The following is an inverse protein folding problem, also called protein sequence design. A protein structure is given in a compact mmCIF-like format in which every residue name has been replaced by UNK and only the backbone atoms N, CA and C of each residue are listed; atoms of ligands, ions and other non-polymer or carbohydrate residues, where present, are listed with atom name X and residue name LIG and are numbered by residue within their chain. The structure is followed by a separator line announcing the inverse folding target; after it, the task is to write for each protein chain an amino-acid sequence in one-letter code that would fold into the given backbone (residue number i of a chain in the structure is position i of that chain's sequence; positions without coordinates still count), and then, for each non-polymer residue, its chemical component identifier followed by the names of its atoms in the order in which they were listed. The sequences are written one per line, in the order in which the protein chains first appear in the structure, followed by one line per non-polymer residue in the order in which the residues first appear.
data_IF_551683271420
#
_entry.id   IF_551683271420
#
_cell.length_a   1.000
_cell.length_b   1.000
_cell.length_c   1.000
_cell.angle_alpha   90.00
_cell.angle_beta   90.00
_cell.angle_gamma   90.00
#
_symmetry.space_group_name_H-M   'P 1'
#
loop_
_entity.id
_entity.type
_entity.pdbx_description
1 polymer ?
#
# COMPACT_ATOMS: atom_id res chain seq x y z
N UNK A 1 -5.36 5.45 20.29
CA UNK A 1 -5.98 3.60 20.73
C UNK A 1 -7.19 3.54 20.96
N UNK A 2 -8.23 4.40 21.59
CA UNK A 2 -9.33 3.56 21.20
C UNK A 2 -10.54 4.01 19.84
N UNK A 3 -10.14 4.84 19.54
CA UNK A 3 -10.60 4.98 17.75
C UNK A 3 -10.14 4.15 17.12
N UNK A 4 -8.91 3.41 17.07
CA UNK A 4 -8.74 2.66 15.71
C UNK A 4 -9.21 1.34 15.76
N UNK A 5 -9.08 1.25 17.57
CA UNK A 5 -9.73 -0.38 17.70
C UNK A 5 -11.19 -0.41 17.68
N UNK A 6 -12.04 0.59 17.78
CA UNK A 6 -13.48 0.54 17.63
C UNK A 6 -14.20 0.04 15.91
N UNK A 7 -13.02 0.27 15.38
CA UNK A 7 -13.79 0.60 13.69
C UNK A 7 -13.63 -1.05 12.88
N UNK A 8 -13.40 -1.86 14.01
CA UNK A 8 -13.13 -3.30 13.14
C UNK A 8 -14.49 -4.06 13.13
N UNK A 9 -15.51 -4.16 12.13
CA UNK A 9 -16.44 -5.20 11.79
C UNK A 9 -15.46 -6.63 11.39
N UNK A 10 -16.19 -7.76 11.66
CA UNK A 10 -15.89 -8.51 11.56
C UNK A 10 -16.04 -9.23 10.14
N UNK A 11 -15.23 -8.47 8.89
CA UNK A 11 -15.68 -9.18 8.21
C UNK A 11 -14.08 -9.48 7.22
N UNK A 12 -14.14 -10.48 6.94
CA UNK A 12 -13.06 -11.74 6.13
C UNK A 12 -12.02 -11.61 7.55
N UNK A 13 -11.83 -13.58 7.38
CA UNK A 13 -10.86 -14.15 8.40
C UNK A 13 -9.63 -13.88 8.62
N UNK A 14 -9.60 -12.84 8.94
CA UNK A 14 -8.00 -11.94 9.62
C UNK A 14 -8.36 -11.88 10.87
N UNK A 15 -7.51 -12.25 11.76
CA UNK A 15 -7.79 -12.67 13.29
C UNK A 15 -8.07 -10.85 14.06
N UNK A 16 -8.70 -10.42 14.44
CA UNK A 16 -9.02 -8.63 15.17
C UNK A 16 -7.41 -8.91 15.66
N UNK A 17 -6.29 -9.74 16.23
CA UNK A 17 -5.84 -10.04 17.14
C UNK A 17 -4.56 -9.72 16.06
N UNK A 18 -4.48 -9.87 15.00
CA UNK A 18 -3.30 -9.48 13.65
C UNK A 18 -3.62 -7.88 13.47
N UNK A 19 -4.68 -7.47 13.74
CA UNK A 19 -4.63 -5.78 13.06
C UNK A 19 -4.26 -4.87 14.59
N UNK A 20 -4.71 -5.65 15.76
CA UNK A 20 -4.10 -5.05 17.09
C UNK A 20 -2.49 -5.58 17.42
N UNK A 21 -1.61 -6.66 16.65
CA UNK A 21 -0.45 -6.76 16.85
C UNK A 21 -0.27 -5.46 16.01
N UNK A 22 -0.47 -5.34 15.16
CA UNK A 22 0.22 -4.19 13.88
C UNK A 22 0.28 -3.07 14.58
N UNK A 23 -1.06 -2.58 15.23
CA UNK A 23 -1.38 -1.76 15.84
C UNK A 23 -0.47 -0.84 16.92
N UNK A 24 -0.37 -2.06 17.72
CA UNK A 24 0.88 -2.00 18.87
C UNK A 24 2.61 -2.29 18.85
N UNK A 25 2.73 -2.79 17.53
CA UNK A 25 4.01 -2.68 17.02
C UNK A 25 4.14 -1.73 16.44
N UNK A 26 3.94 -0.68 15.80
CA UNK A 26 3.31 0.61 15.16
C UNK A 26 3.80 1.68 16.62
N UNK A 27 2.80 1.33 17.23
CA UNK A 27 2.79 2.54 18.68
C UNK A 27 4.51 2.15 19.26
N UNK A 28 4.88 1.29 19.49
CA UNK A 28 5.79 0.93 19.83
C UNK A 28 7.34 1.07 19.36
N UNK A 29 6.84 1.33 18.06
CA UNK A 29 8.24 1.91 17.28
C UNK A 29 8.90 0.47 16.73
N UNK A 30 8.33 -0.23 16.67
CA UNK A 30 8.63 -1.92 16.35
C UNK A 30 8.22 -2.20 14.62
N UNK A 31 7.84 -1.48 14.07
CA UNK A 31 7.91 -1.70 12.59
C UNK A 31 8.37 -0.64 11.88
N UNK A 32 9.51 -1.20 11.13
CA UNK A 32 10.23 -0.71 10.40
C UNK A 32 9.78 -0.68 8.42
N UNK A 33 10.64 0.01 7.83
CA UNK A 33 9.85 -0.23 6.49
C UNK A 33 10.21 -1.72 5.98
N UNK A 34 9.00 -2.09 5.17
CA UNK A 34 9.03 -3.23 4.35
C UNK A 34 8.72 -4.43 5.51
N UNK A 35 8.22 -3.90 6.74
CA UNK A 35 7.45 -4.96 7.54
C UNK A 35 6.52 -5.81 6.44
N UNK A 36 5.88 -5.39 5.73
CA UNK A 36 4.89 -5.75 4.92
C UNK A 36 4.98 -7.50 3.89
N UNK A 37 7.09 -6.86 3.95
CA UNK A 37 6.94 -7.77 2.96
C UNK A 37 7.28 -9.18 3.27
N UNK A 38 7.73 -9.48 4.64
CA UNK A 38 7.14 -11.02 5.73
C UNK A 38 6.26 -11.89 5.64
N UNK A 39 5.04 -10.74 5.11
CA UNK A 39 3.42 -10.92 5.50
C UNK A 39 2.71 -11.76 4.94
N UNK A 40 2.01 -12.57 4.99
CA UNK A 40 1.15 -14.07 4.43
C UNK A 40 0.54 -12.93 3.57
N UNK A 41 -0.59 -13.33 2.90
CA UNK A 41 -1.00 -12.81 1.44
C UNK A 41 -2.10 -11.70 2.12
N UNK A 42 -3.13 -12.39 3.00
CA UNK A 42 -3.98 -12.40 4.04
C UNK A 42 -3.70 -11.08 5.16
N UNK A 43 -2.30 -11.37 5.82
CA UNK A 43 -1.71 -10.34 6.89
C UNK A 43 -1.47 -9.25 5.63
N UNK A 44 -0.91 -8.89 4.52
CA UNK A 44 -0.69 -7.95 3.66
C UNK A 44 -2.12 -7.15 3.66
N UNK A 45 -3.39 -7.24 3.35
CA UNK A 45 -4.44 -7.15 3.14
C UNK A 45 -4.86 -6.59 4.70
N UNK A 46 -4.62 -7.02 5.95
CA UNK A 46 -4.72 -6.85 7.09
C UNK A 46 -4.03 -5.05 7.35
N UNK A 47 -2.62 -5.36 7.17
CA UNK A 47 -1.84 -4.19 6.98
C UNK A 47 -2.51 -3.59 6.37
N UNK A 48 -2.74 -3.53 5.16
CA UNK A 48 -3.15 -2.52 4.22
C UNK A 48 -4.87 -1.73 4.77
N UNK A 49 -5.24 -2.98 5.77
CA UNK A 49 -6.51 -2.00 6.49
C UNK A 49 -6.66 -1.21 7.70
N UNK A 50 -5.19 -1.64 8.42
CA UNK A 50 -4.58 -1.00 9.34
C UNK A 50 -4.13 0.50 8.79
N UNK A 51 -3.84 0.03 7.47
CA UNK A 51 -3.02 1.94 6.72
C UNK A 51 -4.02 2.83 6.49
N UNK A 52 -5.12 2.23 5.93
CA UNK A 52 -6.12 2.63 5.72
C UNK A 52 -6.55 3.82 6.67
N UNK A 53 -6.79 3.03 8.10
CA UNK A 53 -7.71 4.13 9.33
C UNK A 53 -6.24 4.81 9.73
N UNK A 54 -5.15 4.17 9.81
CA UNK A 54 -3.98 5.34 10.30
C UNK A 54 -3.79 6.67 9.45
N UNK A 55 -4.49 6.78 7.72
CA UNK A 55 -4.00 7.43 7.42
C UNK A 55 -5.47 8.34 7.17
N UNK A 56 -6.53 8.12 7.71
CA UNK A 56 -7.97 8.51 7.55
C UNK A 56 -8.27 9.28 8.80
N UNK A 57 -7.49 9.05 9.98
CA UNK A 57 -7.54 9.02 11.08
C UNK A 57 -6.36 10.54 11.57
N UNK A 58 -5.70 10.59 10.73
CA UNK A 58 -4.24 11.32 10.54
C UNK A 58 -4.43 12.89 10.54
N UNK A 59 -4.29 13.86 11.01
CA UNK A 59 -4.49 15.11 10.62
C UNK A 59 -4.13 15.58 9.26
N UNK A 60 -4.64 16.08 8.91
CA UNK A 60 -4.20 16.85 7.34
C UNK A 60 -3.02 17.24 7.42
N UNK A 61 -2.59 18.43 8.43
CA UNK A 61 -1.17 19.50 9.07
C UNK A 61 -0.36 18.34 8.87
N UNK A 62 -0.31 17.34 8.99
CA UNK A 62 0.78 16.38 9.27
C UNK A 62 0.87 15.39 7.91
N UNK A 63 -0.02 15.17 6.68
CA UNK A 63 0.41 14.61 5.78
C UNK A 63 1.69 15.12 4.67
N UNK A 64 2.44 14.67 4.85
CA UNK A 64 3.83 14.43 3.86
C UNK A 64 3.67 13.22 2.75
N UNK A 65 3.02 13.77 1.37
CA UNK A 65 2.45 12.51 0.78
C UNK A 65 3.90 12.77 -0.31
N UNK A 66 4.72 11.75 -0.75
CA UNK A 66 5.43 11.26 -1.91
C UNK A 66 4.80 11.46 -3.21
N UNK A 67 5.01 12.15 -4.19
CA UNK A 67 4.55 12.53 -5.30
C UNK A 67 5.85 11.74 -6.35
N UNK A 68 6.36 11.23 -5.62
CA UNK A 68 7.79 10.76 -6.25
C UNK A 68 8.45 9.37 -6.08
N UNK A 69 8.44 8.05 -5.98
CA UNK A 69 8.13 6.79 -5.43
C UNK A 69 8.94 5.70 -6.03
N UNK A 70 9.97 5.13 -5.48
CA UNK A 70 10.80 4.17 -6.12
C UNK A 70 10.54 2.92 -5.81
N UNK A 71 9.70 1.94 -6.66
CA UNK A 71 9.28 0.70 -6.50
C UNK A 71 10.23 -0.63 -6.64
N UNK A 72 10.96 -1.28 -5.85
CA UNK A 72 11.78 -2.29 -6.11
C UNK A 72 11.23 -3.74 -6.59
N UNK A 73 11.13 -4.05 -7.94
CA UNK A 73 10.17 -4.98 -8.06
C UNK A 73 10.88 -6.70 -7.27
N UNK A 74 12.05 -6.29 -6.81
CA UNK A 74 12.56 -7.83 -6.37
C UNK A 74 11.54 -8.14 -4.70
N UNK A 75 11.03 -6.85 -4.24
CA UNK A 75 9.28 -7.19 -3.24
C UNK A 75 8.54 -7.14 -3.96
N UNK A 76 8.32 -7.00 -4.95
CA UNK A 76 6.71 -6.86 -5.64
C UNK A 76 6.56 -8.20 -6.69
N UNK A 77 6.16 -9.22 -6.16
CA UNK A 77 5.64 -10.73 -6.48
C UNK A 77 4.34 -11.19 -6.59
N UNK A 78 3.31 -9.98 -6.04
CA UNK A 78 2.04 -10.18 -5.75
C UNK A 78 1.39 -8.50 -5.86
N UNK A 79 -0.01 -8.48 -6.29
CA UNK A 79 -0.88 -7.35 -6.03
C UNK A 79 -0.72 -6.85 -4.65
N UNK A 80 -0.84 -7.52 -3.46
CA UNK A 80 -0.54 -7.08 -2.42
C UNK A 80 0.90 -6.45 -1.80
N UNK A 81 1.76 -7.04 -2.78
CA UNK A 81 2.95 -6.74 -1.96
C UNK A 81 2.97 -5.39 -3.21
N UNK A 82 2.82 -4.90 -4.19
CA UNK A 82 2.65 -3.76 -4.63
C UNK A 82 1.71 -2.95 -3.99
N UNK A 83 0.74 -3.02 -3.51
CA UNK A 83 -0.28 -2.39 -2.82
C UNK A 83 0.30 -2.11 -1.09
N UNK A 84 0.80 -2.42 -0.45
CA UNK A 84 1.71 -2.30 0.78
C UNK A 84 2.87 -1.75 0.19
N UNK A 85 4.08 -1.57 -0.93
CA UNK A 85 4.90 -1.06 -1.27
C UNK A 85 4.83 0.36 -1.44
N UNK A 86 3.59 0.48 -2.59
CA UNK A 86 3.17 1.97 -3.38
C UNK A 86 2.50 2.72 -1.88
N UNK A 87 1.56 2.22 -1.07
CA UNK A 87 1.47 2.98 0.29
C UNK A 87 2.42 3.17 0.56
N UNK A 88 3.37 2.93 1.55
CA UNK A 88 4.53 3.12 2.23
C UNK A 88 5.54 4.08 2.18
N UNK A 89 5.51 4.08 0.22
CA UNK A 89 6.66 5.42 -0.51
C UNK A 89 6.07 5.87 -0.57
N UNK A 90 4.40 5.98 -0.56
CA UNK A 90 3.81 7.18 -1.06
C UNK A 90 3.86 8.15 0.73
N UNK A 91 3.32 7.41 1.95
CA UNK A 91 2.74 7.58 3.21
C UNK A 91 3.72 7.58 4.45
N UNK A 92 4.64 6.60 4.35
CA UNK A 92 5.57 6.53 5.19
C UNK A 92 4.98 5.01 5.82
N UNK A 93 5.63 4.10 6.88
CA UNK A 93 5.36 3.29 7.58
C UNK A 93 3.79 3.36 7.54
N UNK A 94 3.30 1.87 7.36
CA UNK A 94 1.78 1.67 8.14
C UNK A 94 1.02 3.19 6.71
N UNK A 95 1.86 2.93 5.68
CA UNK A 95 0.89 4.10 4.64
C UNK A 95 0.03 3.10 3.87
N UNK A 96 -1.12 3.88 3.26
CA UNK A 96 -1.84 3.81 2.54
C UNK A 96 -2.39 3.95 1.41
N UNK A 97 -2.34 3.18 -0.25
CA UNK A 97 -2.56 4.37 -1.41
C UNK A 97 -3.52 3.48 -2.15
N UNK A 98 -4.87 2.94 -1.37
CA UNK A 98 -5.20 1.68 -2.02
C UNK A 98 -5.28 0.01 -1.45
N UNK A 99 -6.29 -0.44 -1.20
CA UNK A 99 -6.31 -1.56 -0.84
C UNK A 99 -6.47 -2.72 -1.89
N UNK A 100 -6.99 -2.28 -3.44
CA UNK A 100 -7.69 -3.43 -4.19
C UNK A 100 -7.65 -2.38 -5.47
N UNK A 101 -7.79 -2.68 -6.87
CA UNK A 101 -7.71 -1.93 -7.85
C UNK A 101 -8.63 -0.62 -8.00
N UNK A 102 -9.76 -0.71 -7.34
CA UNK A 102 -10.75 0.34 -7.59
C UNK A 102 -10.30 1.37 -6.78
N UNK A 103 -10.12 1.06 -5.25
CA UNK A 103 -9.55 2.14 -4.61
C UNK A 103 -8.21 2.76 -4.80
N UNK A 104 -7.27 1.69 -5.44
CA UNK A 104 -5.89 2.55 -6.23
C UNK A 104 -6.06 3.28 -7.58
N UNK A 105 -7.45 3.28 -7.79
CA UNK A 105 -7.49 3.92 -9.43
C UNK A 105 -8.52 5.11 -8.66
N UNK A 106 -9.49 5.27 -7.44
CA UNK A 106 -9.54 6.32 -6.96
C UNK A 106 -8.57 7.05 -5.98
N UNK A 107 -7.31 6.54 -5.62
CA UNK A 107 -6.23 7.39 -5.04
C UNK A 107 -5.85 8.08 -5.71
N UNK A 108 -5.27 7.81 -7.24
CA UNK A 108 -4.83 8.47 -8.21
C UNK A 108 -5.71 9.31 -9.07
N UNK A 109 -6.58 9.56 -8.66
CA UNK A 109 -7.84 10.46 -9.61
C UNK A 109 -8.64 11.30 -8.27
N UNK A 110 -8.18 11.83 -6.84
CA UNK A 110 -8.66 12.43 -6.42
C UNK A 110 -9.49 12.12 -5.06
N UNK A 111 -9.14 10.76 -4.74
CA UNK A 111 -9.84 10.39 -3.21
C UNK A 111 -9.02 10.20 -2.43
N UNK A 112 -9.13 9.37 -1.63
CA UNK A 112 -8.24 9.64 -0.53
C UNK A 112 -7.22 9.45 -0.61
N UNK A 113 -5.98 10.46 0.10
CA UNK A 113 -4.95 10.55 0.06
C UNK A 113 -4.34 11.40 -1.53
N UNK A 114 -5.56 12.36 -1.90
CA UNK A 114 -5.54 13.25 -2.90
C UNK A 114 -4.01 13.51 -3.17
N UNK A 115 -3.34 13.63 -4.00
CA UNK A 115 -1.50 14.03 -4.89
C UNK A 115 -2.47 15.00 -5.45
N UNK A 116 -1.84 16.62 -4.76
CA UNK A 116 -1.55 17.47 -5.61
C UNK A 116 -1.28 18.02 -6.61
N UNK A 117 -0.53 16.94 -7.59
CA UNK A 117 -0.09 16.72 -8.45
C UNK A 117 0.04 14.98 -8.89
N UNK A 118 0.29 14.78 -9.91
CA UNK A 118 0.78 13.17 -10.97
C UNK A 118 1.37 12.57 -10.36
N UNK A 119 1.45 11.25 -9.62
CA UNK A 119 1.95 10.46 -9.02
C UNK A 119 3.23 10.17 -9.95
N UNK A 120 4.63 9.68 -9.73
CA UNK A 120 5.71 9.66 -10.96
C UNK A 120 5.68 7.99 -10.22
N UNK A 121 6.10 7.40 -10.69
CA UNK A 121 6.38 6.01 -10.19
C UNK A 121 7.89 5.52 -10.94
N UNK A 122 8.66 4.75 -10.28
CA UNK A 122 10.10 4.37 -10.81
C UNK A 122 10.13 2.86 -10.48
N UNK A 123 9.39 1.83 -11.60
CA UNK A 123 9.21 0.54 -10.84
C UNK A 123 10.89 -0.35 -11.44
N UNK A 124 11.76 -0.29 -10.52
CA UNK A 124 13.35 -0.26 -10.76
C UNK A 124 13.34 -2.25 -10.31
N UNK A 125 13.99 -2.88 -10.96
CA UNK A 125 14.12 -4.60 -11.22
C UNK A 125 13.19 -4.81 -11.32
N UNK A 126 12.12 -4.13 -12.46
CA UNK A 126 10.58 -4.84 -12.64
C UNK A 126 10.63 -5.97 -13.72
N UNK A 127 12.20 -6.72 -14.39
CA UNK A 127 12.18 -7.82 -14.90
C UNK A 127 11.81 -8.84 -14.04
N UNK A 128 12.05 -8.46 -12.94
CA UNK A 128 11.94 -9.81 -11.63
C UNK A 128 10.43 -9.58 -11.45
N UNK A 129 10.04 -8.62 -10.97
CA UNK A 129 8.43 -8.46 -10.46
C UNK A 129 7.62 -9.47 -11.65
N UNK A 130 7.49 -8.89 -12.93
CA UNK A 130 7.21 -9.79 -14.55
C UNK A 130 6.95 -10.84 -14.36
N UNK A 131 8.75 -11.48 -14.15
CA UNK A 131 8.83 -12.84 -14.06
C UNK A 131 8.30 -13.60 -12.97
N UNK A 132 8.20 -13.03 -11.54
CA UNK A 132 8.27 -13.70 -10.53
C UNK A 132 6.42 -13.73 -10.00
N UNK A 133 5.43 -12.22 -10.46
CA UNK A 133 4.47 -12.12 -10.22
C UNK A 133 3.49 -13.26 -10.48
N UNK A 134 2.33 -13.38 -9.00
CA UNK A 134 1.95 -14.57 -8.69
C UNK A 134 0.63 -15.17 -9.94
N UNK A 135 0.32 -13.38 -9.84
CA UNK A 135 -0.99 -13.51 -11.22
C UNK A 135 -0.89 -12.50 -12.33
N UNK A 136 -0.95 -13.40 -13.04
CA UNK A 136 0.04 -12.19 -14.48
C UNK A 136 -1.28 -11.08 -14.86
N UNK A 137 -2.55 -11.33 -15.03
CA UNK A 137 -3.65 -10.77 -15.35
C UNK A 137 -3.89 -9.27 -13.84
N UNK A 138 -3.36 -10.08 -12.90
CA UNK A 138 -3.31 -8.73 -11.53
C UNK A 138 -2.36 -7.52 -12.15
N UNK A 139 -1.28 -8.26 -12.37
CA UNK A 139 0.06 -7.64 -13.31
C UNK A 139 -0.54 -6.45 -14.60
N UNK A 140 -1.21 -7.18 -15.32
CA UNK A 140 -1.59 -6.90 -16.73
C UNK A 140 -2.59 -5.37 -16.16
N UNK A 141 -3.23 -5.45 -14.83
CA UNK A 141 -4.54 -4.44 -14.86
C UNK A 141 -3.77 -3.45 -13.84
N UNK A 142 -2.92 -3.77 -13.31
CA UNK A 142 -2.02 -2.75 -12.90
C UNK A 142 -1.33 -1.41 -13.83
N UNK A 143 -0.65 -2.32 -14.73
CA UNK A 143 -0.02 -1.75 -15.56
C UNK A 143 -1.04 -0.82 -16.41
N UNK A 144 -2.26 -1.16 -16.15
CA UNK A 144 -3.33 -0.38 -17.12
C UNK A 144 -3.59 0.83 -16.16
N UNK A 145 -3.79 0.69 -15.02
CA UNK A 145 -4.10 1.47 -14.20
C UNK A 145 -3.40 2.42 -13.71
N UNK A 146 -1.68 2.12 -13.69
CA UNK A 146 -0.29 3.19 -13.76
C UNK A 146 -0.48 3.71 -14.93
N UNK A 147 -0.63 3.51 -15.77
CA UNK A 147 -0.45 4.03 -17.34
C UNK A 147 -1.59 4.66 -17.50
N UNK A 148 -2.32 4.86 -17.17
CA UNK A 148 -3.63 5.67 -17.39
C UNK A 148 -3.85 6.88 -16.34
N UNK A 149 -3.13 6.98 -15.05
CA UNK A 149 -3.74 7.48 -14.01
C UNK A 149 -1.93 8.29 -13.39
N UNK A 150 -1.16 7.54 -13.64
CA UNK A 150 0.21 7.74 -13.33
C UNK A 150 1.53 8.11 -13.91
N UNK A 151 2.40 8.86 -14.13
CA UNK A 151 3.89 8.68 -14.77
C UNK A 151 4.49 7.58 -14.56
N UNK A 152 4.23 6.22 -14.96
CA UNK A 152 4.82 4.95 -14.68
C UNK A 152 6.37 4.84 -15.89
N UNK A 153 6.85 4.72 -15.15
CA UNK A 153 8.67 4.43 -15.27
C UNK A 153 9.24 2.63 -15.26
N UNK A 154 9.53 1.93 -16.24
CA UNK A 154 10.14 0.36 -15.83
C UNK A 154 11.38 0.52 -16.34
N UNK A 155 12.03 -0.39 -15.33
CA UNK A 155 13.18 0.06 -15.30
C UNK A 155 13.88 -1.65 -14.97
N UNK A 156 15.16 -1.86 -15.34
CA UNK A 156 16.11 -2.93 -15.55
C UNK A 156 17.70 -2.67 -15.02
#
# INVERSE_FOLDING_TARGET
MIHLVSNFKNDDFISLDFLKEVVLLFCENRIDRQYWFSLSKSKKIAYLRVGYYHIATRPESVMELSEQVELDGKYIISKQDFLCHLGEEVNGILGYFGGCFDSLSDALTGGLNELKGVLRIKWINFSFSKEYFDDKNDLEVLLEILSQYSKLQLID
#
